data_IF_359427915881
#
_entry.id   IF_359427915881
#
_cell.length_a   1.000
_cell.length_b   1.000
_cell.length_c   1.000
_cell.angle_alpha   90.00
_cell.angle_beta   90.00
_cell.angle_gamma   90.00
#
_symmetry.space_group_name_H-M   'P 1'
#
loop_
_entity.id
_entity.type
_entity.pdbx_description
1 polymer ?
#
# COMPACT_ATOMS: atom_id res chain seq x y z
N UNK A 1 -12.08 -3.29 8.76
CA UNK A 1 -11.58 -2.15 7.54
C UNK A 1 -10.45 -3.30 6.93
N UNK A 2 -10.65 -2.72 6.23
CA UNK A 2 -9.63 -3.53 4.77
C UNK A 2 -8.27 -3.17 4.62
N UNK A 3 -6.92 -3.59 4.90
CA UNK A 3 -5.90 -3.26 4.88
C UNK A 3 -5.16 -3.14 3.50
N UNK A 4 -4.25 -2.71 3.15
CA UNK A 4 -3.66 -2.70 1.39
C UNK A 4 -3.02 -3.86 1.00
N UNK A 5 -2.87 -4.46 2.18
CA UNK A 5 -2.54 -6.22 1.97
C UNK A 5 -3.82 -7.17 1.18
N UNK A 6 -4.78 -6.65 2.04
CA UNK A 6 -6.04 -7.32 0.94
C UNK A 6 -6.04 -6.96 -0.55
N UNK A 7 -5.67 -6.12 -1.23
CA UNK A 7 -5.59 -5.44 -2.64
C UNK A 7 -4.37 -6.47 -2.86
N UNK A 8 -3.34 -6.45 -2.79
CA UNK A 8 -1.90 -7.15 -3.21
C UNK A 8 -2.61 -8.68 -3.06
N UNK A 9 -3.25 -9.35 -1.66
CA UNK A 9 -3.57 -10.36 -2.13
C UNK A 9 -4.87 -10.79 -2.83
N UNK A 10 -5.34 -9.90 -3.30
CA UNK A 10 -6.53 -10.12 -4.01
C UNK A 10 -5.82 -10.07 -5.76
N UNK A 11 -5.06 -9.15 -5.64
CA UNK A 11 -3.66 -8.79 -7.05
C UNK A 11 -3.76 -10.54 -7.67
N UNK A 12 -2.76 -11.28 -6.22
CA UNK A 12 -2.33 -12.19 -6.45
C UNK A 12 -3.20 -13.65 -6.75
N UNK A 13 -4.21 -13.75 -6.00
CA UNK A 13 -5.44 -14.96 -6.38
C UNK A 13 -5.88 -14.36 -7.74
N UNK A 14 -6.29 -13.94 -7.98
CA UNK A 14 -7.12 -12.56 -9.09
C UNK A 14 -6.27 -13.04 -10.26
N UNK A 15 -4.90 -12.47 -10.41
CA UNK A 15 -4.91 -12.07 -11.90
C UNK A 15 -3.71 -12.80 -12.09
N UNK A 16 -2.64 -12.94 -10.98
CA UNK A 16 -0.74 -13.05 -10.79
C UNK A 16 -0.55 -14.30 -11.09
N UNK A 17 -2.01 -15.48 -10.31
CA UNK A 17 -1.70 -16.78 -9.86
C UNK A 17 -0.90 -17.46 -8.93
N UNK A 18 -0.39 -16.66 -8.11
CA UNK A 18 0.44 -16.54 -7.18
C UNK A 18 -0.49 -17.27 -6.46
N UNK A 19 -0.45 -19.12 -5.75
CA UNK A 19 -1.18 -19.69 -5.34
C UNK A 19 -0.97 -18.80 -3.53
N UNK A 20 -2.04 -19.13 -3.06
CA UNK A 20 -2.07 -18.83 -1.74
C UNK A 20 -0.94 -19.27 -0.70
N UNK A 21 -0.56 -19.78 0.49
CA UNK A 21 -0.03 -20.40 1.41
C UNK A 21 0.96 -21.58 0.96
N UNK A 22 0.26 -22.09 -0.12
CA UNK A 22 0.38 -23.65 -0.36
C UNK A 22 1.55 -23.42 -1.87
N UNK A 23 1.89 -22.10 -1.88
CA UNK A 23 3.21 -21.73 -3.16
C UNK A 23 3.90 -21.49 -1.96
N UNK A 24 3.92 -21.14 -0.98
CA UNK A 24 5.37 -20.97 -0.03
C UNK A 24 6.24 -22.28 0.10
N UNK A 25 7.28 -21.59 -0.31
CA UNK A 25 8.46 -22.50 -0.46
C UNK A 25 8.79 -23.37 0.95
N UNK A 26 8.80 -22.66 1.86
CA UNK A 26 8.48 -22.73 3.51
C UNK A 26 8.24 -21.67 4.40
N UNK A 27 8.34 -22.00 5.67
CA UNK A 27 8.85 -21.07 6.90
C UNK A 27 9.97 -20.74 7.84
N UNK A 28 9.75 -19.84 7.94
CA UNK A 28 10.85 -19.45 9.21
C UNK A 28 10.91 -20.19 10.22
N UNK A 29 11.74 -20.17 10.52
CA UNK A 29 12.23 -21.91 11.94
C UNK A 29 12.69 -20.75 12.86
N UNK A 30 11.59 -19.57 13.26
CA UNK A 30 12.20 -18.75 14.37
C UNK A 30 12.21 -16.75 13.97
N UNK A 31 12.39 -16.38 14.55
CA UNK A 31 12.41 -15.06 14.32
C UNK A 31 13.21 -15.01 13.71
N UNK A 32 13.23 -13.74 12.70
CA UNK A 32 14.36 -12.63 12.09
C UNK A 32 14.25 -11.47 12.49
N UNK A 33 15.86 -11.48 12.99
CA UNK A 33 15.93 -9.20 13.26
C UNK A 33 16.03 -8.58 11.79
N UNK A 34 16.09 -7.42 12.06
CA UNK A 34 16.28 -6.33 11.09
C UNK A 34 17.92 -6.83 10.55
N UNK A 35 18.67 -7.04 11.79
CA UNK A 35 20.30 -7.11 11.45
C UNK A 35 20.88 -8.46 11.12
N UNK A 36 19.55 -9.40 11.46
CA UNK A 36 20.69 -10.91 11.47
C UNK A 36 20.75 -11.30 9.68
N UNK A 37 21.57 -11.73 9.32
CA UNK A 37 22.25 -12.63 8.23
C UNK A 37 22.05 -13.68 7.68
N UNK A 38 21.35 -14.53 8.74
CA UNK A 38 21.11 -16.35 8.95
C UNK A 38 19.53 -16.30 8.76
N UNK A 39 18.88 -16.96 8.15
CA UNK A 39 17.33 -17.54 8.03
C UNK A 39 17.42 -19.27 8.18
N UNK A 40 16.55 -19.35 9.21
CA UNK A 40 16.01 -20.44 9.62
C UNK A 40 14.97 -21.17 8.84
N UNK A 41 14.50 -22.37 8.30
CA UNK A 41 13.52 -22.73 7.21
C UNK A 41 12.79 -23.88 8.30
N UNK A 42 11.36 -24.54 8.13
CA UNK A 42 10.97 -25.30 8.84
C UNK A 42 11.18 -26.36 7.25
N UNK A 43 11.52 -27.35 7.79
CA UNK A 43 11.67 -28.93 7.55
C UNK A 43 9.91 -29.58 6.40
N UNK A 44 10.48 -30.04 5.24
CA UNK A 44 9.07 -31.14 4.93
C UNK A 44 8.01 -30.24 3.52
N UNK A 45 8.37 -28.97 3.60
CA UNK A 45 7.86 -28.39 2.47
C UNK A 45 8.28 -28.50 1.29
N UNK A 46 9.56 -29.21 0.80
CA UNK A 46 10.39 -29.48 -0.15
C UNK A 46 10.10 -30.85 -1.09
N UNK A 47 10.42 -30.12 -2.41
CA UNK A 47 11.13 -31.74 -3.37
C UNK A 47 12.51 -31.59 -2.82
N UNK A 48 13.28 -32.46 -3.07
CA UNK A 48 14.60 -32.71 -3.34
C UNK A 48 15.22 -31.60 -4.70
N UNK A 49 14.23 -30.91 -5.51
CA UNK A 49 14.57 -30.55 -6.27
C UNK A 49 14.41 -28.85 -6.17
N UNK A 50 13.83 -28.69 -5.16
CA UNK A 50 13.10 -27.13 -4.56
C UNK A 50 14.78 -26.73 -3.50
N UNK A 51 15.28 -27.71 -3.23
CA UNK A 51 16.49 -27.76 -2.12
C UNK A 51 17.79 -27.09 -2.87
N UNK A 52 17.64 -27.83 -4.07
CA UNK A 52 18.69 -27.68 -5.22
C UNK A 52 18.46 -25.98 -5.68
N UNK A 53 17.50 -25.15 -5.87
CA UNK A 53 16.69 -24.34 -6.32
C UNK A 53 17.83 -22.93 -4.90
N UNK A 54 17.91 -23.33 -3.70
CA UNK A 54 18.48 -22.71 -2.70
C UNK A 54 19.97 -22.07 -2.61
N UNK A 55 20.69 -22.75 -4.18
CA UNK A 55 21.98 -22.30 -3.99
C UNK A 55 22.18 -20.77 -3.98
N UNK A 56 23.33 -20.57 -4.04
CA UNK A 56 24.34 -19.00 -4.00
C UNK A 56 23.81 -18.05 -5.06
N UNK A 57 23.22 -17.41 -5.22
CA UNK A 57 22.26 -16.43 -6.35
C UNK A 57 21.19 -16.73 -5.91
N UNK A 58 20.48 -17.60 -5.27
CA UNK A 58 18.72 -17.30 -5.07
C UNK A 58 18.52 -16.07 -4.54
N UNK A 59 17.13 -15.91 -4.80
CA UNK A 59 16.36 -15.16 -4.01
C UNK A 59 15.41 -15.58 -3.00
N UNK A 60 15.47 -15.02 -2.25
CA UNK A 60 14.26 -15.54 -1.31
C UNK A 60 13.11 -14.35 -0.63
N UNK A 61 12.53 -14.33 -0.65
CA UNK A 61 10.87 -13.28 -0.18
C UNK A 61 10.42 -13.44 0.83
N UNK A 62 10.34 -12.93 2.00
CA UNK A 62 9.63 -12.50 3.46
C UNK A 62 9.20 -11.48 3.40
N UNK A 63 7.52 -11.48 3.18
CA UNK A 63 6.79 -10.52 3.42
C UNK A 63 7.07 -9.50 2.64
N UNK A 64 7.62 -8.56 2.61
CA UNK A 64 8.06 -7.25 1.43
C UNK A 64 9.94 -7.57 1.20
N UNK A 65 10.33 -7.83 1.68
CA UNK A 65 12.12 -8.22 1.63
C UNK A 65 12.10 -9.50 0.86
N UNK A 66 13.26 -8.56 0.13
CA UNK A 66 14.13 -9.90 -0.96
C UNK A 66 15.53 -9.57 -0.15
N UNK A 67 15.60 -10.93 -0.29
CA UNK A 67 17.04 -11.19 0.35
C UNK A 67 17.78 -12.20 -0.89
N UNK A 68 19.33 -11.91 -0.72
CA UNK A 68 20.07 -13.00 -1.62
C UNK A 68 20.43 -13.83 -1.37
N UNK A 69 20.67 -14.99 -1.48
CA UNK A 69 21.26 -16.33 -0.49
C UNK A 69 22.85 -15.88 -1.03
N UNK A 70 23.55 -16.31 -0.47
CA UNK A 70 24.80 -16.42 -0.49
C UNK A 70 25.36 -17.79 -0.17
N UNK A 71 24.83 -18.52 0.77
CA UNK A 71 25.37 -19.88 0.98
C UNK A 71 24.02 -20.50 1.33
N UNK A 72 23.78 -21.69 1.36
CA UNK A 72 22.87 -22.93 1.55
C UNK A 72 23.38 -24.01 2.42
N UNK A 73 22.74 -24.55 3.70
CA UNK A 73 23.04 -25.41 4.53
C UNK A 73 21.81 -26.18 4.68
N UNK A 74 21.55 -27.05 3.42
CA UNK A 74 20.30 -27.74 3.52
C UNK A 74 20.22 -28.84 4.92
N UNK A 75 21.31 -29.55 5.43
CA UNK A 75 21.03 -30.74 6.60
C UNK A 75 21.11 -29.96 7.45
N UNK A 76 21.56 -28.47 8.27
CA UNK A 76 21.17 -27.84 9.28
C UNK A 76 19.87 -26.54 8.62
N UNK A 77 19.21 -26.42 7.34
CA UNK A 77 18.58 -25.64 6.96
C UNK A 77 18.68 -24.00 7.23
N UNK A 78 19.55 -23.68 7.00
CA UNK A 78 20.14 -22.52 7.35
C UNK A 78 20.46 -22.35 5.96
N UNK A 79 19.86 -20.48 5.47
CA UNK A 79 20.59 -19.94 4.54
C UNK A 79 21.54 -18.62 5.14
N UNK A 80 22.28 -18.59 4.41
CA UNK A 80 23.05 -17.35 4.96
C UNK A 80 22.82 -16.23 3.47
N UNK A 81 22.34 -14.99 4.31
CA UNK A 81 21.70 -13.99 3.18
C UNK A 81 22.29 -12.45 3.27
N UNK A 82 21.71 -11.82 2.22
CA UNK A 82 22.37 -10.45 2.04
C UNK A 82 20.64 -9.67 1.58
N UNK A 83 21.24 -9.28 2.93
CA UNK A 83 19.31 -8.11 3.32
C UNK A 83 19.16 -7.30 2.32
N UNK A 84 17.73 -6.81 2.18
CA UNK A 84 17.42 -5.57 1.43
C UNK A 84 17.34 -5.42 0.09
N UNK A 85 17.83 -6.94 -1.13
CA UNK A 85 18.28 -7.10 -1.62
C UNK A 85 17.40 -6.50 -3.02
N UNK A 86 17.89 -5.69 -4.09
CA UNK A 86 16.52 -5.56 -5.44
C UNK A 86 15.77 -4.15 -4.63
N UNK A 87 16.79 -2.98 -3.61
CA UNK A 87 15.76 -2.11 -3.11
C UNK A 87 14.88 -1.97 -2.27
N UNK A 88 14.62 -3.31 -1.46
CA UNK A 88 14.20 -3.58 -0.42
C UNK A 88 14.99 -3.05 0.74
N UNK A 89 13.65 -3.07 2.14
CA UNK A 89 14.49 -2.77 3.10
C UNK A 89 14.89 -4.14 4.50
N UNK A 90 16.02 -4.22 4.95
CA UNK A 90 15.52 -4.99 5.94
C UNK A 90 14.83 -4.77 7.12
N UNK A 91 13.78 -5.87 7.43
CA UNK A 91 13.04 -5.66 8.35
C UNK A 91 13.01 -7.10 9.06
N UNK A 92 12.26 -6.59 10.46
CA UNK A 92 12.04 -7.84 10.93
C UNK A 92 10.59 -8.64 10.39
N UNK A 93 11.03 -10.55 10.68
CA UNK A 93 9.77 -11.15 10.27
C UNK A 93 9.70 -12.27 11.47
N UNK A 94 8.12 -12.29 11.98
CA UNK A 94 7.92 -13.50 12.76
C UNK A 94 8.30 -14.81 12.22
N UNK A 95 8.18 -15.71 13.13
CA UNK A 95 8.19 -16.98 13.36
C UNK A 95 7.14 -17.33 12.70
N UNK A 96 7.19 -18.51 12.03
CA UNK A 96 5.95 -19.18 10.32
C UNK A 96 5.97 -18.05 9.26
N UNK A 97 6.40 -17.07 9.61
CA UNK A 97 6.55 -16.17 8.32
C UNK A 97 6.81 -16.83 7.03
N UNK A 98 6.05 -16.64 5.93
CA UNK A 98 5.95 -17.31 4.44
C UNK A 98 7.02 -17.05 3.62
N UNK A 99 7.87 -18.00 3.62
CA UNK A 99 9.62 -17.73 2.40
C UNK A 99 8.73 -18.53 0.73
N UNK A 100 9.36 -17.25 0.48
CA UNK A 100 9.23 -18.00 -1.37
C UNK A 100 10.70 -17.91 -1.99
N UNK A 101 10.71 -18.61 -3.15
CA UNK A 101 11.90 -18.50 -3.56
C UNK A 101 11.94 -18.30 -4.88
N UNK A 102 12.66 -17.27 -5.76
CA UNK A 102 12.89 -17.04 -6.71
C UNK A 102 11.32 -16.28 -7.34
N UNK A 103 10.93 -15.74 -6.96
CA UNK A 103 9.44 -15.02 -7.21
C UNK A 103 9.16 -14.47 -8.19
N UNK A 104 7.95 -14.64 -9.44
CA UNK A 104 7.93 -14.31 -10.60
C UNK A 104 7.73 -12.96 -10.22
N UNK A 105 6.37 -12.32 -9.32
CA UNK A 105 6.20 -10.96 -9.31
C UNK A 105 6.05 -11.20 -7.49
N UNK A 106 7.64 -10.17 -7.03
CA UNK A 106 8.04 -9.98 -5.65
C UNK A 106 6.49 -9.17 -5.29
N UNK A 107 6.59 -9.44 -3.94
CA UNK A 107 5.47 -8.85 -3.15
C UNK A 107 5.82 -7.13 -3.21
N UNK A 108 6.95 -6.94 -2.86
CA UNK A 108 7.41 -5.47 -2.86
C UNK A 108 6.70 -4.60 -4.07
N UNK A 109 7.11 -5.54 -5.61
CA UNK A 109 7.02 -4.82 -6.90
C UNK A 109 5.01 -4.65 -6.69
N UNK A 110 4.20 -5.92 -6.34
CA UNK A 110 2.89 -6.15 -6.52
C UNK A 110 2.56 -4.52 -5.25
N UNK A 111 2.90 -4.79 -4.16
CA UNK A 111 2.74 -3.41 -3.08
C UNK A 111 3.19 -2.02 -4.06
N UNK A 112 4.32 -1.82 -4.61
CA UNK A 112 4.47 -0.71 -4.98
C UNK A 112 3.45 -0.30 -6.51
N UNK A 113 3.48 -1.20 -7.49
CA UNK A 113 2.44 -0.90 -8.04
C UNK A 113 1.06 -0.63 -7.93
N UNK A 114 0.52 -1.20 -6.94
CA UNK A 114 -0.81 -0.92 -6.00
C UNK A 114 -0.59 0.30 -5.29
N UNK A 115 0.28 0.88 -4.44
CA UNK A 115 0.41 2.16 -3.92
C UNK A 115 0.48 3.49 -5.08
N UNK A 116 1.37 2.92 -5.96
CA UNK A 116 1.35 4.33 -7.05
C UNK A 116 0.18 4.27 -8.05
N UNK A 117 -0.75 3.15 -7.92
CA UNK A 117 -1.91 3.41 -8.63
C UNK A 117 -3.02 3.94 -7.99
N UNK A 118 -3.02 3.78 -6.61
CA UNK A 118 -4.02 4.38 -5.60
C UNK A 118 -3.46 5.87 -5.69
N UNK A 119 -2.32 6.50 -5.66
CA UNK A 119 -1.72 7.67 -5.56
C UNK A 119 -2.29 8.23 -7.20
N UNK A 120 -1.90 7.70 -8.22
CA UNK A 120 -2.60 8.06 -9.82
C UNK A 120 -4.09 8.34 -10.00
N UNK A 121 -5.10 7.78 -8.97
CA UNK A 121 -6.47 8.00 -8.72
C UNK A 121 -6.55 9.32 -9.30
N UNK A 122 -5.83 10.54 -8.54
CA UNK A 122 -5.97 11.72 -8.54
C UNK A 122 -4.98 12.40 -9.69
N UNK A 123 -5.71 13.29 -10.72
CA UNK A 123 -6.45 13.99 -10.73
C UNK A 123 -7.68 13.57 -11.02
N UNK A 124 -7.93 12.28 -11.46
CA UNK A 124 -9.27 11.95 -12.32
C UNK A 124 -10.36 11.56 -11.65
N UNK A 125 -10.09 11.22 -10.16
CA UNK A 125 -10.84 10.85 -8.60
C UNK A 125 -10.48 11.65 -7.96
N UNK A 126 -11.43 11.65 -7.12
CA UNK A 126 -10.67 12.47 -5.45
C UNK A 126 -12.03 11.51 -4.56
N UNK A 127 -11.59 11.86 -3.26
CA UNK A 127 -12.68 11.67 -2.41
C UNK A 127 -13.03 13.05 -1.63
N UNK A 128 -14.11 13.04 -1.24
CA UNK A 128 -15.03 13.98 -0.53
C UNK A 128 -14.97 13.53 1.03
N UNK A 129 -14.82 14.15 2.10
CA UNK A 129 -15.17 14.34 3.27
C UNK A 129 -15.35 15.16 3.87
N UNK A 130 -15.57 15.12 5.39
CA UNK A 130 -16.01 15.91 6.39
C UNK A 130 -15.09 16.13 7.17
N UNK A 131 -14.56 17.06 8.01
CA UNK A 131 -13.60 17.02 8.63
C UNK A 131 -13.85 18.43 9.74
N UNK A 132 -13.67 18.25 10.97
CA UNK A 132 -14.61 19.02 11.96
C UNK A 132 -12.28 19.69 12.17
N UNK A 133 -12.42 21.20 12.32
CA UNK A 133 -11.92 21.66 12.39
C UNK A 133 -12.52 23.15 13.64
N UNK A 134 -11.99 23.63 14.42
CA UNK A 134 -11.39 24.66 15.54
C UNK A 134 -11.13 25.25 15.19
N UNK A 135 -11.76 26.88 14.97
CA UNK A 135 -11.73 28.32 14.73
C UNK A 135 -10.42 28.82 15.66
N UNK A 136 -9.43 28.52 15.33
CA UNK A 136 -8.51 29.20 16.48
C UNK A 136 -7.78 30.45 15.63
N UNK A 137 -8.41 31.49 16.39
CA UNK A 137 -8.12 32.78 16.22
C UNK A 137 -7.47 33.47 14.82
N UNK A 138 -7.29 32.52 13.93
CA UNK A 138 -6.76 33.22 12.21
C UNK A 138 -6.73 31.88 11.45
N UNK A 139 -6.73 30.76 11.84
CA UNK A 139 -6.41 29.75 10.90
C UNK A 139 -6.38 27.81 11.60
N UNK A 140 -6.84 27.20 11.12
CA UNK A 140 -7.08 25.60 11.73
C UNK A 140 -6.32 24.75 10.14
N UNK A 141 -5.25 24.05 10.88
CA UNK A 141 -5.02 23.11 9.98
C UNK A 141 -6.08 21.87 9.88
N UNK A 142 -5.54 21.64 8.22
CA UNK A 142 -6.58 20.11 7.27
C UNK A 142 -5.24 19.28 7.14
N UNK A 143 -5.91 18.26 6.93
CA UNK A 143 -5.03 16.99 6.31
C UNK A 143 -4.16 17.55 4.94
N UNK A 144 -3.11 17.30 4.91
CA UNK A 144 -2.28 17.63 3.60
C UNK A 144 -2.70 16.94 2.20
N UNK A 145 -3.63 16.12 2.29
CA UNK A 145 -4.29 15.51 1.27
C UNK A 145 -5.32 16.41 0.53
N UNK A 146 -5.99 17.76 1.23
CA UNK A 146 -6.60 18.28 1.08
C UNK A 146 -6.46 19.20 -0.16
N UNK A 147 -7.58 19.33 -0.57
CA UNK A 147 -7.00 19.87 -2.77
C UNK A 147 -8.13 21.31 -2.46
N UNK A 148 -9.42 21.04 -2.01
CA UNK A 148 -9.82 22.31 -2.48
C UNK A 148 -11.23 21.93 -1.18
N UNK A 149 -12.01 23.25 -0.87
CA UNK A 149 -12.71 23.21 0.80
C UNK A 149 -13.72 23.55 -0.12
N UNK A 150 -14.68 22.63 -0.52
CA UNK A 150 -16.21 22.37 -1.28
C UNK A 150 -17.19 23.63 -0.36
N UNK A 151 -17.49 23.20 0.94
CA UNK A 151 -18.35 24.10 2.01
C UNK A 151 -17.88 23.71 3.17
N UNK A 152 -18.06 24.76 4.08
CA UNK A 152 -17.88 25.27 5.50
C UNK A 152 -18.96 25.72 5.91
N UNK A 153 -19.28 25.22 7.30
CA UNK A 153 -20.92 25.11 8.04
C UNK A 153 -19.86 25.54 9.70
N UNK A 154 -21.11 26.79 9.86
CA UNK A 154 -20.14 27.34 11.70
C UNK A 154 -21.60 26.84 12.27
N UNK A 155 -21.60 26.18 13.46
CA UNK A 155 -22.94 26.56 14.68
C UNK A 155 -22.20 27.61 15.59
N UNK A 156 -23.14 28.74 15.50
CA UNK A 156 -22.36 29.47 16.90
C UNK A 156 -22.74 29.44 18.02
N UNK A 157 -23.66 28.50 18.15
CA UNK A 157 -24.04 27.98 19.62
C UNK A 157 -25.27 26.59 19.30
N UNK A 158 -24.92 25.86 20.43
CA UNK A 158 -25.75 24.46 20.53
C UNK A 158 -27.20 24.48 20.44
N UNK A 159 -27.23 23.73 19.17
CA UNK A 159 -28.88 23.99 18.78
C UNK A 159 -29.66 24.98 17.94
N UNK A 160 -28.45 26.15 17.40
CA UNK A 160 -28.64 27.14 16.65
C UNK A 160 -28.37 26.27 15.38
N UNK A 161 -28.95 27.23 14.23
CA UNK A 161 -29.09 26.68 12.58
C UNK A 161 -27.45 26.61 12.30
N UNK A 162 -26.83 25.64 11.43
CA UNK A 162 -25.46 25.71 11.04
C UNK A 162 -25.85 27.03 9.83
N UNK A 163 -24.73 28.16 9.76
CA UNK A 163 -24.24 28.99 8.98
C UNK A 163 -23.16 29.11 7.84
N UNK A 164 -23.34 28.98 6.83
CA UNK A 164 -22.02 29.45 6.24
C UNK A 164 -20.81 29.98 7.01
N UNK A 165 -19.53 29.69 6.51
CA UNK A 165 -18.09 30.19 7.68
C UNK A 165 -17.39 30.67 5.86
N UNK A 166 -16.93 31.82 6.06
CA UNK A 166 -16.14 32.28 4.96
C UNK A 166 -14.75 31.71 5.53
N UNK A 167 -14.06 30.89 4.56
CA UNK A 167 -12.65 30.42 4.38
C UNK A 167 -11.88 30.59 2.93
N UNK A 168 -10.75 30.08 3.51
CA UNK A 168 -9.72 30.63 2.37
C UNK A 168 -8.54 28.89 2.80
N UNK A 169 -8.30 28.23 2.06
CA UNK A 169 -7.58 27.25 1.36
C UNK A 169 -5.86 27.86 1.26
N UNK A 170 -4.71 27.67 2.41
CA UNK A 170 -3.64 28.00 2.73
C UNK A 170 -2.63 26.96 1.85
N UNK A 171 -1.81 27.17 1.47
CA UNK A 171 -1.10 25.43 1.22
C UNK A 171 0.26 26.60 0.80
N UNK A 172 1.47 25.87 1.22
CA UNK A 172 2.51 26.08 1.55
C UNK A 172 2.72 26.47 3.40
N UNK A 173 1.98 26.87 4.27
CA UNK A 173 1.82 27.58 5.23
C UNK A 173 2.80 27.21 6.60
N UNK A 174 4.06 27.54 6.41
CA UNK A 174 4.79 27.06 7.55
C UNK A 174 4.59 26.92 8.83
N UNK A 175 3.70 27.83 9.38
CA UNK A 175 2.70 27.63 11.09
C UNK A 175 2.35 26.39 11.30
N UNK A 176 1.85 25.86 9.70
CA UNK A 176 0.76 24.39 9.99
C UNK A 176 1.73 23.47 9.80
N UNK A 177 2.06 22.25 10.53
CA UNK A 177 2.04 21.10 10.63
C UNK A 177 2.16 20.58 9.57
N UNK A 178 1.10 20.52 8.76
CA UNK A 178 0.34 19.41 7.79
C UNK A 178 1.23 20.74 6.20
N UNK A 179 1.69 21.60 6.13
CA UNK A 179 1.80 22.82 5.64
C UNK A 179 0.83 23.22 4.74
N UNK A 180 -0.60 23.23 5.22
CA UNK A 180 -2.21 23.06 4.66
C UNK A 180 -2.82 23.65 5.84
N UNK A 181 -3.70 24.73 5.34
CA UNK A 181 -4.67 25.11 6.71
C UNK A 181 -5.69 25.81 5.90
N UNK A 182 -6.51 26.46 7.02
CA UNK A 182 -8.02 26.69 6.76
C UNK A 182 -7.65 28.53 7.14
N UNK A 183 -7.98 29.77 6.49
CA UNK A 183 -7.83 30.65 7.31
C UNK A 183 -9.84 31.01 7.39
N UNK A 184 -9.72 31.83 8.29
CA UNK A 184 -11.43 31.87 8.58
C UNK A 184 -11.84 33.27 8.26
N UNK A 185 -12.58 33.57 7.89
CA UNK A 185 -13.43 34.88 7.88
C UNK A 185 -14.62 35.38 8.75
N UNK A 186 -15.09 35.96 9.27
CA UNK A 186 -16.19 36.42 10.13
C UNK A 186 -16.80 35.48 11.31
N UNK A 187 -15.83 34.61 11.28
CA UNK A 187 -16.14 33.06 12.56
C UNK A 187 -15.53 33.60 13.72
N UNK A 188 -16.36 33.21 14.84
CA UNK A 188 -15.93 33.48 16.16
C UNK A 188 -14.69 32.30 16.99
N UNK A 189 -14.06 32.94 17.28
CA UNK A 189 -12.83 31.59 17.81
C UNK A 189 -13.17 30.81 18.73
N UNK A 190 -13.01 29.42 18.64
CA UNK A 190 -12.94 28.44 19.76
C UNK A 190 -14.53 27.71 18.94
N UNK A 191 -15.11 28.06 17.77
CA UNK A 191 -15.99 26.92 17.32
C UNK A 191 -15.82 25.88 16.54
N UNK A 192 -16.90 25.10 16.38
CA UNK A 192 -16.24 24.26 15.49
C UNK A 192 -17.14 23.94 14.24
N UNK A 193 -15.72 24.25 13.33
CA UNK A 193 -16.70 24.33 11.78
C UNK A 193 -16.27 22.92 11.12
N UNK A 194 -17.38 22.52 10.36
CA UNK A 194 -17.57 21.83 9.47
C UNK A 194 -17.34 21.99 8.27
N UNK A 195 -16.04 21.51 7.50
CA UNK A 195 -16.00 21.44 6.41
C UNK A 195 -15.67 20.18 5.71
N UNK A 196 -16.14 20.62 4.34
CA UNK A 196 -16.65 19.08 3.00
C UNK A 196 -15.38 19.87 2.49
N UNK A 197 -14.15 18.76 2.65
CA UNK A 197 -13.35 18.77 2.10
C UNK A 197 -13.27 17.55 0.78
N UNK A 198 -12.54 18.12 -0.79
CA UNK A 198 -12.37 17.21 -1.42
C UNK A 198 -10.52 16.91 -1.46
N UNK A 199 -10.61 15.95 -1.29
CA UNK A 199 -9.02 15.09 -0.52
C UNK A 199 -8.59 14.38 -1.69
N UNK A 200 -7.19 14.13 -2.18
CA UNK A 200 -6.30 13.28 -2.89
C UNK A 200 -6.69 12.10 -2.19
N UNK A 201 -6.05 10.80 -3.16
CA UNK A 201 -5.74 9.60 -2.19
C UNK A 201 -4.39 9.72 -1.74
N UNK A 202 -4.08 8.59 -0.24
CA UNK A 202 -2.57 8.76 -0.15
C UNK A 202 -2.11 7.60 -0.42
N UNK A 203 -0.86 7.74 -0.75
CA UNK A 203 -0.01 6.27 -1.00
C UNK A 203 0.18 5.67 0.38
N UNK A 204 -0.16 4.80 0.77
CA UNK A 204 0.44 3.75 1.64
C UNK A 204 2.14 3.87 1.81
N UNK A 205 2.02 3.82 2.98
CA UNK A 205 3.81 3.25 3.34
C UNK A 205 3.97 1.64 3.63
N UNK A 206 3.17 1.27 4.13
CA UNK A 206 3.24 -0.24 4.29
C UNK A 206 1.64 -0.96 4.26
N UNK A 207 1.66 -2.18 3.86
CA UNK A 207 0.85 -3.03 3.64
C UNK A 207 -0.65 -2.81 4.85
N UNK A 208 0.22 -2.92 6.01
CA UNK A 208 -0.71 -2.78 7.07
C UNK A 208 -1.95 -1.46 7.16
N UNK A 209 -1.19 -0.70 6.81
CA UNK A 209 -2.29 0.79 6.72
C UNK A 209 -3.62 0.26 6.03
N UNK A 210 -4.90 0.91 6.58
CA UNK A 210 -6.51 1.00 5.69
C UNK A 210 -6.61 1.44 5.21
N UNK A 211 -7.38 0.77 4.14
CA UNK A 211 -7.40 1.58 2.91
C UNK A 211 -8.67 2.80 2.90
N UNK A 212 -9.72 2.46 4.32
CA UNK A 212 -10.18 3.49 3.94
C UNK A 212 -10.01 4.99 4.53
N UNK A 213 -9.49 4.76 5.60
CA UNK A 213 -9.33 6.06 6.68
C UNK A 213 -8.08 6.81 6.00
N UNK A 214 -6.95 5.99 5.88
CA UNK A 214 -5.52 5.95 5.54
C UNK A 214 -5.11 6.67 4.15
N UNK A 215 -5.84 5.66 3.03
CA UNK A 215 -5.39 5.80 1.96
C UNK A 215 -7.02 6.83 1.08
N UNK A 216 -8.16 6.68 2.04
CA UNK A 216 -9.25 7.19 1.65
C UNK A 216 -9.85 6.26 0.38
N UNK A 217 -9.61 5.18 0.38
CA UNK A 217 -10.15 3.95 -0.90
C UNK A 217 -11.33 3.26 -0.05
N UNK A 218 -12.70 4.12 0.13
CA UNK A 218 -13.62 3.46 0.83
C UNK A 218 -13.99 2.75 -0.30
N UNK A 219 -14.70 3.45 -1.61
CA UNK A 219 -15.47 2.46 -2.72
C UNK A 219 -14.69 1.69 -2.94
N UNK A 220 -15.23 0.31 -3.02
CA UNK A 220 -14.75 -1.03 -3.63
C UNK A 220 -15.15 -0.84 -5.45
N UNK A 221 -15.40 -0.20 -6.44
CA UNK A 221 -14.94 0.56 -7.25
C UNK A 221 -13.73 1.05 -7.71
N UNK A 222 -13.29 1.26 -6.70
CA UNK A 222 -12.06 2.30 -6.69
C UNK A 222 -10.82 1.36 -6.65
N UNK A 223 -11.05 0.17 -5.65
CA UNK A 223 -10.61 -0.97 -5.60
C UNK A 223 -10.13 -1.70 -6.51
N UNK A 224 -11.03 -2.27 -7.56
CA UNK A 224 -10.69 -2.96 -9.07
C UNK A 224 -10.06 -2.38 -9.68
N UNK A 225 -10.33 -1.14 -9.84
CA UNK A 225 -9.24 0.31 -10.89
C UNK A 225 -7.89 0.26 -10.31
N UNK A 226 -7.49 0.08 -8.91
CA UNK A 226 -6.30 0.11 -8.80
C UNK A 226 -5.54 -1.12 -8.71
N UNK A 227 -6.78 -2.41 -8.95
CA UNK A 227 -5.82 -3.53 -9.10
C UNK A 227 -5.34 -3.48 -10.55
N UNK A 228 -6.32 -3.66 -11.54
CA UNK A 228 -6.35 -3.62 -12.57
C UNK A 228 -4.94 -2.63 -13.36
N UNK A 229 -4.90 -1.50 -12.39
CA UNK A 229 -3.28 -0.45 -13.10
C UNK A 229 -2.22 -1.45 -12.60
N UNK A 230 -2.54 -1.65 -11.40
CA UNK A 230 -1.24 -2.55 -10.64
C UNK A 230 -1.06 -3.54 -11.43
N UNK A 231 -1.90 -4.30 -12.14
CA UNK A 231 -1.57 -5.26 -12.64
C UNK A 231 -0.68 -5.21 -14.12
N UNK A 232 -1.30 -4.23 -14.93
CA UNK A 232 -1.01 -3.46 -16.00
C UNK A 232 0.55 -2.88 -15.81
N UNK A 233 0.86 -2.38 -14.92
CA UNK A 233 2.22 -1.91 -14.87
C UNK A 233 3.06 -3.41 -14.23
N UNK A 234 2.86 -4.39 -13.64
CA UNK A 234 3.35 -5.05 -13.24
C UNK A 234 3.97 -5.66 -14.86
N UNK A 235 3.07 -6.51 -15.40
CA UNK A 235 3.03 -7.03 -16.46
C UNK A 235 4.03 -6.15 -17.20
N UNK A 236 3.80 -4.87 -17.35
CA UNK A 236 4.75 -4.12 -18.45
C UNK A 236 6.24 -3.94 -18.12
N UNK A 237 6.53 -4.16 -16.39
CA UNK A 237 7.99 -4.18 -16.04
C UNK A 237 8.65 -5.04 -15.94
N UNK A 238 7.50 -6.36 -15.71
CA UNK A 238 8.49 -7.79 -15.50
C UNK A 238 8.04 -8.79 -16.67
N UNK A 239 10.13 -8.95 -16.82
CA UNK A 239 10.26 -10.06 -18.08
C UNK A 239 9.47 -11.48 -17.99
N UNK A 240 8.47 -11.52 -18.26
CA UNK A 240 7.05 -12.99 -18.37
C UNK A 240 6.83 -13.73 -19.45
N UNK A 241 6.98 -14.79 -19.11
CA UNK A 241 6.85 -15.41 -20.31
C UNK A 241 6.02 -15.60 -21.20
N UNK A 242 5.58 -15.56 -22.46
CA UNK A 242 4.55 -14.57 -23.26
C UNK A 242 3.05 -15.52 -22.52
N UNK A 243 3.39 -16.97 -22.57
CA UNK A 243 1.66 -18.02 -22.05
C UNK A 243 1.21 -16.95 -20.84
N UNK A 244 1.89 -16.51 -20.13
CA UNK A 244 1.69 -16.07 -18.43
C UNK A 244 1.07 -14.50 -19.07
N UNK A 245 1.87 -13.97 -19.78
CA UNK A 245 1.06 -12.91 -20.53
C UNK A 245 0.14 -12.24 -20.90
N UNK A 246 0.01 -13.44 -22.10
CA UNK A 246 -1.94 -13.82 -22.14
C UNK A 246 -2.34 -14.03 -21.58
N UNK A 247 -2.45 -14.88 -20.74
CA UNK A 247 -3.36 -15.37 -19.54
C UNK A 247 -3.93 -13.61 -18.59
N UNK A 248 -2.89 -12.99 -18.38
CA UNK A 248 -3.30 -12.05 -17.58
C UNK A 248 -4.11 -11.04 -18.55
N UNK A 249 -3.43 -10.70 -19.86
CA UNK A 249 -3.64 -9.84 -20.96
C UNK A 249 -5.57 -10.60 -20.92
N UNK A 250 -5.92 -11.50 -21.23
CA UNK A 250 -7.39 -11.97 -21.38
C UNK A 250 -7.79 -12.13 -19.87
N UNK A 251 -7.41 -12.04 -18.73
CA UNK A 251 -8.21 -11.56 -17.76
C UNK A 251 -8.21 -10.23 -17.48
N UNK A 252 -7.66 -9.20 -17.65
CA UNK A 252 -7.63 -7.56 -17.98
C UNK A 252 -8.61 -7.72 -19.02
N UNK A 253 -8.87 -7.85 -20.10
CA UNK A 253 -9.98 -7.87 -21.33
C UNK A 253 -11.04 -7.93 -20.65
N UNK A 254 -11.22 -8.79 -19.91
CA UNK A 254 -12.56 -9.71 -19.11
C UNK A 254 -13.32 -8.75 -18.63
N UNK A 255 -12.03 -8.12 -17.66
CA UNK A 255 -12.78 -6.56 -16.81
C UNK A 255 -13.09 -5.35 -17.65
N UNK A 256 -13.26 -5.43 -18.93
CA UNK A 256 -13.40 -4.14 -20.27
C UNK A 256 -12.46 -3.06 -19.80
N UNK A 257 -10.91 -3.51 -19.22
CA UNK A 257 -10.42 -2.70 -19.09
C UNK A 257 -9.25 -2.51 -20.84
N UNK A 258 -8.90 -1.13 -21.10
CA UNK A 258 -8.23 -1.34 -22.44
C UNK A 258 -6.51 -1.44 -21.95
N UNK A 259 -6.22 -2.58 -22.60
CA UNK A 259 -4.74 -2.95 -22.52
C UNK A 259 -4.49 -2.06 -24.03
N UNK A 260 -3.54 -0.99 -23.48
CA UNK A 260 -2.78 -0.46 -24.76
C UNK A 260 -1.64 -0.60 -25.16
#
# INVERSE_FOLDING_TARGET
>A
MAAVSTLVDRIYRDYLNKPDDLSAFSRLDGAMTDSQNTLSYEDGLFSVEEENLLGNGAIVEVGLELMLVTSANTSTRVLSVSRGYSGTTASTHADEDNIFINPTFPRKSVFDATSDNIERLYPSLWNVTTTDVTSNSTYAEVPASTVEVLSSYVQEATGSQYTSAGIELLRDFPPSSTNTAVQFYNTSTGKTVHLVVKRRFVRPTDETVDLDTFCLLDDQTYHQIVMVGAVADIIGATDIDATTQEFITEKLAAENYPVG
#
